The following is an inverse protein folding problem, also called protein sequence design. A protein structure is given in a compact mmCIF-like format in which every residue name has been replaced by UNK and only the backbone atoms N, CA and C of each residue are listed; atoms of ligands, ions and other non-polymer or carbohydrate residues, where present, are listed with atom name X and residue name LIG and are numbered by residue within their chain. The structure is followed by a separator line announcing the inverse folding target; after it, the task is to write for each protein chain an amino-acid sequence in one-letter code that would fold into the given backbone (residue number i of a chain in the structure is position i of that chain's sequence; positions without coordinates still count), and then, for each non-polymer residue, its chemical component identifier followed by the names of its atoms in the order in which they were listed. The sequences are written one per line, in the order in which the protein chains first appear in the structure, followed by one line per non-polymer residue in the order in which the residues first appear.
data_IF_891128736493
#
_entry.id   IF_891128736493
#
_cell.length_a   1.000
_cell.length_b   1.000
_cell.length_c   1.000
_cell.angle_alpha   90.00
_cell.angle_beta   90.00
_cell.angle_gamma   90.00
#
_symmetry.space_group_name_H-M   'P 1'
#
loop_
_entity.id
_entity.type
_entity.pdbx_description
1 polymer ?
#
# COMPACT_ATOMS: atom_id res chain seq x y z
N UNK A 1 14.89 16.44 4.17
CA UNK A 1 14.08 15.76 4.25
C UNK A 1 13.44 16.07 2.51
N UNK A 2 13.09 14.72 1.93
CA UNK A 2 12.02 14.65 0.86
C UNK A 2 10.78 14.67 1.54
N UNK A 3 9.45 15.71 1.66
CA UNK A 3 8.38 15.58 2.04
C UNK A 3 7.94 14.59 0.83
N UNK A 4 7.61 13.07 0.83
CA UNK A 4 6.97 11.84 0.50
C UNK A 4 5.48 12.41 0.85
N UNK A 5 4.63 12.84 -0.49
CA UNK A 5 3.29 13.21 -0.23
C UNK A 5 2.54 11.90 -0.43
N UNK A 6 2.05 11.57 1.28
CA UNK A 6 2.04 10.21 1.02
C UNK A 6 -0.23 11.11 1.12
N UNK A 7 -1.01 10.03 0.61
CA UNK A 7 -2.36 10.37 0.32
C UNK A 7 -3.04 10.20 1.85
N UNK A 8 -3.86 10.64 2.12
CA UNK A 8 -4.60 10.53 3.57
C UNK A 8 -5.13 9.91 3.89
N UNK A 9 -5.80 9.21 4.76
CA UNK A 9 -7.16 8.53 4.66
C UNK A 9 -8.05 9.22 4.23
N UNK A 10 -8.83 10.33 3.79
CA UNK A 10 -9.22 10.96 3.63
C UNK A 10 -9.83 10.36 2.09
N UNK A 11 -8.86 10.72 1.04
CA UNK A 11 -8.34 10.79 0.04
C UNK A 11 -8.65 8.90 -0.08
N UNK A 12 -7.91 8.14 0.35
CA UNK A 12 -8.24 6.70 0.40
C UNK A 12 -9.99 6.40 0.45
N UNK A 13 -10.32 6.42 1.44
CA UNK A 13 -12.07 6.37 1.61
C UNK A 13 -13.26 7.15 0.34
N UNK A 14 -12.51 8.12 0.48
CA UNK A 14 -13.23 8.98 -0.55
C UNK A 14 -13.01 8.30 -2.19
N UNK A 15 -12.01 7.70 -2.54
CA UNK A 15 -11.51 7.30 -4.02
C UNK A 15 -11.76 5.91 -3.90
N UNK A 16 -11.71 4.53 -3.10
CA UNK A 16 -12.05 3.27 -2.98
C UNK A 16 -12.85 2.77 -1.75
N UNK A 17 -13.37 3.71 -1.38
CA UNK A 17 -14.62 3.16 -0.38
C UNK A 17 -14.27 2.55 0.92
N UNK A 18 -12.42 2.13 0.93
CA UNK A 18 -11.80 1.20 2.06
C UNK A 18 -12.05 1.65 3.44
N UNK A 19 -11.71 1.06 4.52
CA UNK A 19 -11.21 1.76 6.40
C UNK A 19 -9.84 1.81 5.96
N UNK A 20 -9.94 3.15 6.36
CA UNK A 20 -8.17 3.52 7.35
C UNK A 20 -8.80 4.53 8.31
N UNK A 21 -7.30 4.27 8.83
CA UNK A 21 -7.22 4.94 10.48
C UNK A 21 -6.09 5.08 11.06
N UNK A 22 -5.34 5.91 11.67
CA UNK A 22 -4.05 6.28 12.35
C UNK A 22 -3.56 6.33 13.64
N UNK A 23 -3.21 5.45 13.81
CA UNK A 23 -2.52 5.41 15.56
C UNK A 23 -1.92 6.24 16.04
N UNK A 24 -1.71 5.52 17.58
CA UNK A 24 -1.04 6.55 18.29
C UNK A 24 0.53 6.99 17.77
N UNK A 25 1.02 5.90 16.85
CA UNK A 25 2.58 5.79 16.38
C UNK A 25 2.79 6.47 15.37
N UNK A 26 1.65 7.16 14.50
CA UNK A 26 1.76 7.72 13.22
C UNK A 26 1.61 6.82 12.25
N UNK A 27 1.43 5.59 12.29
CA UNK A 27 1.08 4.56 11.67
C UNK A 27 -0.22 4.64 11.16
N UNK A 28 -0.57 5.31 9.59
CA UNK A 28 -1.55 5.16 8.78
C UNK A 28 -1.63 3.53 8.47
N UNK A 29 -3.04 2.97 8.43
CA UNK A 29 -3.70 1.42 8.06
C UNK A 29 -4.72 1.72 7.63
N UNK A 30 -4.27 0.99 6.12
CA UNK A 30 -5.23 0.96 4.95
C UNK A 30 -6.07 -0.66 4.47
N UNK A 31 -7.36 -0.71 5.12
CA UNK A 31 -7.90 -1.64 4.73
C UNK A 31 -8.81 -2.38 3.46
N UNK A 32 -8.38 -2.82 2.42
CA UNK A 32 -9.50 -3.11 1.44
C UNK A 32 -9.92 -4.80 1.50
N UNK A 33 -10.68 -4.87 0.93
CA UNK A 33 -11.05 -6.12 0.43
C UNK A 33 -11.86 -6.55 -0.55
N UNK A 34 -11.78 -7.41 -1.36
CA UNK A 34 -11.53 -7.87 -2.68
C UNK A 34 -13.30 -8.44 -2.91
N UNK A 35 -13.48 -9.24 -4.71
CA UNK A 35 -14.58 -9.72 -4.47
C UNK A 35 -15.01 -11.45 -3.52
N UNK A 36 -13.48 -11.90 -3.71
CA UNK A 36 -13.26 -12.64 -3.49
C UNK A 36 -13.08 -13.35 -1.73
N UNK A 37 -13.50 -11.96 -0.94
CA UNK A 37 -13.26 -11.67 1.05
C UNK A 37 -11.96 -12.02 0.92
N UNK A 38 -10.62 -11.72 0.17
CA UNK A 38 -9.53 -11.37 0.67
C UNK A 38 -8.95 -10.25 0.99
N UNK A 39 -7.98 -10.12 2.05
CA UNK A 39 -7.94 -8.76 2.92
C UNK A 39 -6.95 -7.89 2.83
N UNK A 40 -6.84 -6.97 1.48
CA UNK A 40 -5.28 -6.23 1.94
C UNK A 40 -5.30 -5.00 2.99
N UNK A 41 -4.10 -5.35 3.67
CA UNK A 41 -3.94 -4.55 4.52
C UNK A 41 -2.75 -3.44 4.01
N UNK A 42 -2.24 -2.49 4.15
CA UNK A 42 -1.22 -1.11 3.68
C UNK A 42 -1.23 -0.50 5.06
N UNK A 43 -0.10 -1.20 5.87
CA UNK A 43 0.49 0.22 7.06
C UNK A 43 1.56 1.38 6.09
N UNK A 44 1.23 2.32 7.11
CA UNK A 44 2.72 3.60 5.98
C UNK A 44 3.00 3.97 7.65
N UNK A 45 4.34 4.10 7.74
CA UNK A 45 4.87 4.56 9.03
C UNK A 45 4.96 6.16 8.32
N UNK A 46 3.97 7.03 9.16
CA UNK A 46 4.68 8.75 8.39
C UNK A 46 5.86 9.14 8.46
N UNK A 47 6.41 8.30 9.66
CA UNK A 47 7.68 9.17 10.73
C UNK A 47 8.92 8.63 9.73
N UNK A 48 9.14 7.41 9.74
CA UNK A 48 10.00 6.33 9.24
C UNK A 48 10.19 6.26 7.71
N UNK A 49 8.67 6.42 7.08
CA UNK A 49 8.59 6.22 5.74
C UNK A 49 9.06 5.14 4.93
N UNK A 50 8.05 4.50 6.12
CA UNK A 50 8.18 2.54 5.91
C UNK A 50 6.35 2.10 5.27
N UNK A 51 6.47 1.21 4.41
CA UNK A 51 4.70 0.52 4.07
C UNK A 51 5.23 -0.82 4.42
N UNK A 52 4.20 -1.64 4.93
CA UNK A 52 3.75 -2.72 5.14
C UNK A 52 2.48 -3.07 4.36
N UNK A 53 2.76 -3.99 3.23
CA UNK A 53 1.82 -4.72 2.39
C UNK A 53 1.76 -6.01 2.78
N UNK A 54 0.49 -6.54 3.57
CA UNK A 54 0.20 -7.75 3.84
C UNK A 54 -1.45 -8.34 3.04
N UNK A 55 -1.32 -9.31 2.56
CA UNK A 55 -2.75 -9.86 1.88
C UNK A 55 -2.54 -11.37 2.78
N UNK A 56 -4.24 -11.39 3.14
CA UNK A 56 -4.87 -12.29 3.63
C UNK A 56 -6.07 -13.16 2.30
N UNK A 57 -6.01 -14.22 2.68
CA UNK A 57 -6.91 -14.98 2.16
C UNK A 57 -8.19 -14.81 2.90
N UNK A 58 -9.40 -14.72 2.32
CA UNK A 58 -10.63 -15.54 2.42
C UNK A 58 -10.92 -16.17 4.43
N UNK A 59 -9.81 -17.18 4.84
CA UNK A 59 -9.57 -17.75 5.52
C UNK A 59 -8.34 -17.32 6.78
N UNK A 60 -7.83 -16.19 6.94
CA UNK A 60 -7.44 -15.36 7.00
C UNK A 60 -6.13 -15.46 7.28
N UNK A 61 -5.43 -16.69 6.38
CA UNK A 61 -3.86 -16.77 6.51
C UNK A 61 -3.40 -15.89 5.42
N UNK A 62 -2.32 -15.57 5.65
CA UNK A 62 -1.10 -14.56 5.18
C UNK A 62 -0.56 -15.52 3.69
N UNK A 63 -1.21 -14.73 2.53
CA UNK A 63 -0.11 -14.90 1.30
C UNK A 63 0.36 -14.28 1.18
N UNK A 64 0.84 -12.78 1.47
CA UNK A 64 1.99 -11.95 1.21
C UNK A 64 1.67 -11.38 2.06
N UNK A 65 3.31 -11.21 3.00
CA UNK A 65 3.30 -9.74 3.61
C UNK A 65 5.01 -9.29 3.75
N UNK A 66 4.86 -8.08 3.02
CA UNK A 66 5.66 -7.35 2.30
C UNK A 66 6.48 -6.02 3.13
N UNK A 67 8.05 -5.97 3.83
CA UNK A 67 7.67 -4.59 4.66
C UNK A 67 8.95 -4.11 3.43
N UNK A 68 9.07 -2.77 3.23
CA UNK A 68 10.27 -1.68 2.96
C UNK A 68 10.29 -0.38 3.24
N UNK A 69 11.13 -0.11 3.54
CA UNK A 69 11.97 1.12 3.70
C UNK A 69 11.99 2.10 2.73
N UNK A 70 12.25 3.47 3.20
CA UNK A 70 12.48 4.60 2.05
C UNK A 70 11.59 4.70 1.28
N UNK A 71 10.83 5.28 1.27
CA UNK A 71 9.44 5.33 0.54
C UNK A 71 9.75 6.60 -0.16
N UNK A 72 9.88 6.36 -1.58
CA UNK A 72 9.88 7.76 -2.30
C UNK A 72 8.55 8.10 -2.87
N UNK A 73 7.72 7.46 -3.75
CA UNK A 73 6.50 7.96 -3.48
C UNK A 73 5.23 7.03 -3.47
N UNK A 74 3.92 7.70 -3.19
CA UNK A 74 2.65 6.56 -3.43
C UNK A 74 1.75 7.81 -4.02
N UNK A 75 1.38 6.96 -5.32
CA UNK A 75 0.43 7.25 -6.41
C UNK A 75 -0.83 6.53 -6.02
N UNK A 76 -1.73 7.25 -6.23
CA UNK A 76 -3.18 6.46 -6.33
C UNK A 76 -3.78 6.82 -7.94
N UNK A 77 -4.52 5.78 -8.49
CA UNK A 77 -5.38 6.14 -9.71
C UNK A 77 -6.63 5.61 -9.35
N UNK A 78 -7.52 6.50 -9.62
CA UNK A 78 -9.01 6.52 -8.98
C UNK A 78 -9.99 5.32 -10.48
N UNK A 79 -9.16 6.34 -11.69
CA UNK A 79 -9.59 5.70 -13.19
C UNK A 79 -9.48 3.94 -13.00
N UNK A 80 -8.00 3.45 -13.10
CA UNK A 80 -7.50 2.10 -12.72
C UNK A 80 -7.58 1.65 -11.99
N UNK A 81 -8.39 1.98 -10.73
CA UNK A 81 -8.27 1.26 -9.18
C UNK A 81 -7.30 0.92 -8.94
N UNK A 82 -5.96 1.40 -9.47
CA UNK A 82 -4.24 1.04 -8.87
C UNK A 82 -3.57 1.66 -7.96
N UNK A 83 -2.39 0.99 -7.24
CA UNK A 83 -2.18 1.83 -6.23
C UNK A 83 -0.27 1.66 -7.04
N UNK A 84 0.71 2.48 -6.46
CA UNK A 84 1.70 2.65 -7.53
C UNK A 84 2.54 2.94 -5.86
N UNK A 85 3.61 2.03 -5.10
CA UNK A 85 4.45 2.73 -4.56
C UNK A 85 5.78 2.14 -4.94
N UNK A 86 6.90 3.27 -5.10
CA UNK A 86 7.80 3.64 -5.39
C UNK A 86 9.39 3.85 -4.29
N UNK A 87 9.94 2.63 -3.94
CA UNK A 87 10.88 3.11 -2.56
C UNK A 87 12.36 3.14 -3.53
N UNK A 88 13.19 3.75 -2.99
CA UNK A 88 14.69 4.21 -3.32
C UNK A 88 15.48 3.64 -2.03
N UNK A 89 15.90 2.82 -2.74
CA UNK A 89 17.55 1.76 -1.83
C UNK A 89 18.56 1.78 -2.52
N UNK A 90 19.44 1.17 -2.39
CA UNK A 90 20.32 0.64 -3.28
C UNK A 90 20.11 0.23 -4.68
N UNK A 91 18.65 -0.51 -4.65
CA UNK A 91 18.07 -0.54 -5.59
C UNK A 91 16.71 0.00 -5.68
N UNK A 92 15.79 0.25 -7.20
CA UNK A 92 14.67 0.78 -6.96
C UNK A 92 13.62 -0.35 -6.92
N UNK A 93 12.81 -0.11 -6.09
CA UNK A 93 11.84 -1.28 -6.06
C UNK A 93 10.28 -0.60 -6.60
N UNK A 94 9.69 -1.22 -7.35
CA UNK A 94 8.12 -0.24 -7.74
C UNK A 94 7.32 -1.63 -6.79
N UNK A 95 6.39 -1.13 -6.09
CA UNK A 95 5.29 -2.05 -6.02
C UNK A 95 3.88 -1.49 -6.86
N UNK A 96 3.03 -2.36 -7.60
CA UNK A 96 1.84 -1.79 -8.62
C UNK A 96 0.81 -2.84 -7.65
N UNK A 97 -0.05 -2.90 -7.23
CA UNK A 97 -1.72 -2.85 -6.54
C UNK A 97 -2.35 -2.79 -7.55
N UNK A 98 -3.46 -3.67 -8.22
CA UNK A 98 -4.34 -3.46 -8.63
C UNK A 98 -5.56 -4.08 -7.27
N UNK A 99 -6.63 -3.31 -7.34
CA UNK A 99 -7.29 -3.08 -6.25
C UNK A 99 -8.85 -3.60 -6.74
N UNK A 100 -9.23 -4.25 -8.06
CA UNK A 100 -10.35 -4.33 -8.54
C UNK A 100 -10.21 -5.35 -10.00
N UNK A 101 -11.08 -6.37 -9.90
CA UNK A 101 -11.80 -6.94 -8.79
C UNK A 101 -11.36 -7.86 -7.49
N UNK A 102 -10.45 -8.25 -7.91
CA UNK A 102 -9.81 -9.15 -7.00
C UNK A 102 -8.21 -8.65 -7.01
N UNK A 103 -7.15 -8.65 -5.71
CA UNK A 103 -5.97 -8.25 -5.51
C UNK A 103 -4.73 -8.78 -6.69
N UNK A 104 -4.48 -7.90 -7.72
CA UNK A 104 -2.73 -8.17 -8.07
C UNK A 104 -1.43 -7.51 -7.60
N UNK A 105 -0.85 -7.85 -6.83
CA UNK A 105 0.47 -7.09 -6.33
C UNK A 105 1.69 -7.73 -7.13
N UNK A 106 2.14 -6.78 -8.36
CA UNK A 106 3.40 -6.81 -9.22
C UNK A 106 4.67 -6.11 -8.51
N UNK A 107 5.49 -6.80 -8.37
CA UNK A 107 6.88 -6.57 -7.73
C UNK A 107 7.89 -6.20 -8.68
N UNK A 108 8.75 -5.16 -9.04
CA UNK A 108 9.79 -5.07 -9.94
C UNK A 108 10.82 -4.29 -8.95
N UNK A 109 11.68 -5.07 -9.22
CA UNK A 109 13.25 -4.51 -9.23
C UNK A 109 14.28 -4.07 -10.54
N UNK A 110 14.96 -2.80 -10.00
CA UNK A 110 15.75 -2.60 -10.89
C UNK A 110 17.32 -2.04 -10.27
N UNK A 111 17.75 -3.00 -10.48
CA UNK A 111 19.52 -2.94 -10.52
C UNK A 111 20.26 -2.32 -11.21
N UNK A 112 21.29 -1.26 -11.34
CA UNK A 112 22.06 -0.11 -11.42
C UNK A 112 23.28 -0.41 -11.83
#
# INVERSE_FOLDING_TARGET
MLDVKIPSCEDFISIFGCSCDIDNDFVQSIKFEDAENNILNIKIGLIDNSVRVILLSNSNKIINDIYLESLQNLEINEETQKLKIIFNSSYKIILEINLWEVFEINISGMVY
#
